data_IF_411233970732
#
_entry.id   IF_411233970732
#
_cell.length_a   1.000
_cell.length_b   1.000
_cell.length_c   1.000
_cell.angle_alpha   90.00
_cell.angle_beta   90.00
_cell.angle_gamma   90.00
#
_symmetry.space_group_name_H-M   'P 1'
#
loop_
_entity.id
_entity.type
_entity.pdbx_description
1 polymer ?
#
# COMPACT_ATOMS: atom_id res chain seq x y z
N UNK A 1 0.94 -1.68 13.93
CA UNK A 1 -1.05 -1.95 13.95
C UNK A 1 -1.36 -1.74 12.44
N UNK A 2 -2.22 -2.07 12.46
CA UNK A 2 -3.19 -2.01 11.23
C UNK A 2 -4.65 -1.37 10.96
N UNK A 3 -4.74 -0.46 10.26
CA UNK A 3 -5.55 0.55 10.13
C UNK A 3 -6.55 -0.65 9.60
N UNK A 4 -6.66 -1.34 8.94
CA UNK A 4 -8.15 -2.16 8.71
C UNK A 4 -9.16 -3.08 10.05
N UNK A 5 -8.01 -2.79 10.99
CA UNK A 5 -9.17 -3.17 12.83
C UNK A 5 -9.10 -2.24 13.56
N UNK A 6 -9.03 -1.07 13.03
CA UNK A 6 -9.49 0.35 13.85
C UNK A 6 -10.65 0.66 13.18
N UNK A 7 -11.89 1.62 14.22
CA UNK A 7 -12.62 2.30 13.85
C UNK A 7 -11.80 4.00 13.35
N UNK A 8 -12.52 4.69 12.97
CA UNK A 8 -12.31 6.40 12.54
C UNK A 8 -12.20 6.84 14.04
N UNK A 9 -12.50 6.48 15.54
CA UNK A 9 -12.08 7.65 16.79
C UNK A 9 -10.63 6.61 17.27
N UNK A 10 -10.70 5.57 16.87
CA UNK A 10 -9.46 5.14 17.59
C UNK A 10 -8.50 5.64 16.64
N UNK A 11 -8.32 6.00 15.06
CA UNK A 11 -7.71 6.42 14.23
C UNK A 11 -7.43 8.28 14.85
N UNK A 12 -8.00 8.56 15.16
CA UNK A 12 -8.41 10.05 15.55
C UNK A 12 -6.98 10.19 17.11
N UNK A 13 -8.03 9.05 17.93
CA UNK A 13 -7.08 9.23 19.06
C UNK A 13 -5.95 8.75 18.80
N UNK A 14 -5.41 8.07 17.73
CA UNK A 14 -4.02 7.25 17.40
C UNK A 14 -3.13 8.61 16.76
N UNK A 15 -3.68 9.48 15.76
CA UNK A 15 -3.12 10.32 15.34
C UNK A 15 -2.60 11.69 16.13
N UNK A 16 -3.35 11.58 17.09
CA UNK A 16 -2.63 12.82 17.95
C UNK A 16 -1.53 12.31 18.88
N UNK A 17 -0.98 11.51 18.53
CA UNK A 17 0.20 10.89 19.35
C UNK A 17 1.10 10.43 18.50
N UNK A 18 0.85 9.76 17.20
CA UNK A 18 1.46 9.32 15.86
C UNK A 18 1.39 9.68 14.79
N UNK A 19 2.13 10.45 14.11
CA UNK A 19 2.20 11.20 12.83
C UNK A 19 3.07 10.40 12.02
N UNK A 20 3.43 9.06 12.08
CA UNK A 20 3.98 8.60 11.48
C UNK A 20 2.94 7.50 10.72
N UNK A 21 2.90 7.17 9.21
CA UNK A 21 2.04 5.97 8.40
C UNK A 21 3.17 5.12 7.71
N UNK A 22 2.37 4.08 7.33
CA UNK A 22 3.18 3.12 6.49
C UNK A 22 1.98 2.97 5.26
N UNK A 23 2.07 3.10 4.01
CA UNK A 23 1.40 2.72 2.84
C UNK A 23 2.27 1.59 2.15
N UNK A 24 1.70 0.45 1.98
CA UNK A 24 2.02 -0.64 1.01
C UNK A 24 2.04 -0.86 0.23
N UNK A 25 2.42 -0.89 -1.61
CA UNK A 25 1.83 -1.16 -2.56
C UNK A 25 2.21 -1.98 -2.86
N UNK A 26 1.12 -2.98 -3.93
CA UNK A 26 2.01 -3.87 -5.11
C UNK A 26 1.46 -4.17 -6.26
N UNK A 27 0.87 -5.42 -6.81
CA UNK A 27 0.16 -5.55 -8.00
C UNK A 27 -0.45 -6.67 -8.05
N UNK A 28 -1.25 -7.01 -8.95
CA UNK A 28 -2.21 -8.05 -9.24
C UNK A 28 -1.23 -8.59 -10.66
N UNK A 29 -0.43 -9.34 -10.89
CA UNK A 29 0.46 -9.62 -11.95
C UNK A 29 0.60 -11.23 -11.92
N UNK A 30 1.07 -11.73 -13.52
CA UNK A 30 1.39 -12.91 -13.29
C UNK A 30 2.86 -13.49 -12.66
N UNK A 31 3.07 -14.34 -11.48
CA UNK A 31 4.04 -15.49 -10.93
C UNK A 31 4.50 -16.74 -11.06
N UNK A 32 4.68 -16.50 -12.03
CA UNK A 32 4.09 -18.25 -12.53
C UNK A 32 3.11 -19.18 -11.58
N UNK A 33 3.50 -20.01 -11.09
CA UNK A 33 3.16 -20.82 -10.40
C UNK A 33 2.54 -20.60 -9.02
N UNK A 34 2.65 -19.42 -8.56
CA UNK A 34 2.44 -18.39 -7.31
C UNK A 34 1.14 -17.43 -7.29
N UNK A 35 0.37 -17.28 -6.47
CA UNK A 35 -0.48 -16.66 -6.37
C UNK A 35 0.12 -15.56 -7.83
N UNK A 36 -1.52 -14.27 -7.98
CA UNK A 36 -1.66 -13.25 -8.74
C UNK A 36 -1.31 -11.96 -8.15
N UNK A 37 -0.99 -12.33 -6.50
CA UNK A 37 -0.72 -11.01 -5.32
C UNK A 37 0.43 -11.49 -4.34
N UNK A 38 1.11 -11.90 -4.93
CA UNK A 38 2.72 -12.25 -4.39
C UNK A 38 3.22 -10.62 -4.13
N UNK A 39 3.08 -10.03 -4.88
CA UNK A 39 3.70 -8.38 -4.43
C UNK A 39 2.80 -7.33 -3.19
N UNK A 40 1.49 -7.12 -3.34
CA UNK A 40 0.95 -6.84 -2.19
C UNK A 40 0.83 -8.07 -0.98
N UNK A 41 0.59 -8.70 -1.19
CA UNK A 41 0.94 -10.06 0.15
C UNK A 41 2.17 -9.61 1.07
N UNK A 42 3.28 -9.62 -0.03
CA UNK A 42 4.74 -9.28 0.80
C UNK A 42 5.04 -8.34 1.01
N UNK A 43 4.29 -7.16 0.52
CA UNK A 43 4.45 -5.33 0.77
C UNK A 43 3.48 -5.54 1.93
N UNK A 44 2.45 -6.16 2.32
CA UNK A 44 1.54 -6.18 3.23
C UNK A 44 2.22 -6.73 4.23
N UNK A 45 2.60 -7.60 4.52
CA UNK A 45 3.35 -8.41 5.91
C UNK A 45 4.50 -8.17 6.27
N UNK A 46 5.77 -7.13 5.27
CA UNK A 46 6.76 -6.60 5.26
C UNK A 46 6.93 -5.16 6.58
N UNK A 47 5.52 -4.54 5.82
CA UNK A 47 4.87 -3.37 6.59
C UNK A 47 4.62 -3.49 7.81
N UNK A 48 4.04 -4.83 8.18
CA UNK A 48 3.35 -4.50 9.39
C UNK A 48 4.46 -5.61 10.13
N UNK A 49 5.14 -6.33 9.99
CA UNK A 49 6.14 -7.00 10.78
C UNK A 49 6.97 -5.50 11.34
N UNK A 50 7.64 -5.13 10.23
CA UNK A 50 8.66 -3.82 10.69
C UNK A 50 7.99 -3.07 11.72
N UNK A 51 6.47 -2.56 10.86
CA UNK A 51 5.92 -1.22 11.75
C UNK A 51 5.53 -1.43 13.22
N UNK A 52 5.32 -2.98 13.57
CA UNK A 52 4.75 -3.66 14.81
C UNK A 52 5.49 -3.16 15.73
N UNK A 53 7.22 -3.11 16.29
CA UNK A 53 7.59 -2.47 16.79
C UNK A 53 7.53 -1.20 17.59
N UNK A 54 6.96 -0.60 16.39
CA UNK A 54 7.98 1.08 16.39
C UNK A 54 6.64 1.55 16.93
N UNK A 55 5.05 0.41 16.85
CA UNK A 55 3.41 1.18 17.35
C UNK A 55 3.26 2.32 16.00
N UNK A 56 3.02 1.83 14.59
CA UNK A 56 3.18 2.87 13.45
C UNK A 56 2.28 1.76 12.79
N UNK A 57 1.35 2.55 12.43
CA UNK A 57 0.08 2.24 12.00
C UNK A 57 0.57 1.89 10.66
N UNK A 58 0.09 0.85 9.66
CA UNK A 58 -0.12 0.24 8.18
C UNK A 58 -1.52 0.66 8.15
N UNK A 59 -1.34 1.41 6.71
CA UNK A 59 -2.66 1.21 5.93
C UNK A 59 -2.92 0.05 5.18
N UNK A 60 -4.13 -0.36 4.30
CA UNK A 60 -4.18 -1.38 3.72
C UNK A 60 -3.69 -1.35 2.14
N UNK A 61 -3.26 -2.39 1.78
CA UNK A 61 -2.39 -2.25 0.84
C UNK A 61 -2.95 -1.93 -0.25
N UNK A 62 -2.50 -1.24 -1.21
CA UNK A 62 -2.63 -0.61 -2.87
C UNK A 62 -2.38 -1.87 -3.75
N UNK A 63 -3.96 -3.16 -3.73
CA UNK A 63 -3.38 -4.39 -4.69
C UNK A 63 -3.28 -4.04 -6.06
N UNK A 64 -3.34 -2.95 -6.85
CA UNK A 64 -3.23 -2.68 -8.07
C UNK A 64 -1.98 -1.26 -8.22
N UNK A 65 -0.77 -1.85 -9.61
CA UNK A 65 -0.29 -1.25 -9.77
C UNK A 65 -0.16 -1.22 -11.24
N UNK A 66 1.47 -1.25 -12.02
CA UNK A 66 2.16 -0.70 -12.72
C UNK A 66 2.85 -2.40 -13.51
N UNK A 67 1.94 -3.17 -14.60
CA UNK A 67 2.21 -4.41 -14.64
C UNK A 67 2.14 -4.17 -16.46
N UNK A 68 2.37 -3.59 -17.14
CA UNK A 68 1.92 -3.60 -18.63
C UNK A 68 2.15 -4.54 -19.56
N UNK A 69 3.89 -4.74 -19.04
CA UNK A 69 4.68 -6.22 -19.63
C UNK A 69 3.65 -7.61 -19.51
N UNK A 70 3.03 -7.89 -18.47
CA UNK A 70 2.21 -8.70 -18.12
C UNK A 70 0.82 -8.99 -18.38
N UNK A 71 0.16 -8.15 -19.63
CA UNK A 71 -1.28 -7.88 -19.17
C UNK A 71 -1.74 -8.98 -20.12
N UNK A 72 -1.49 -9.92 -20.95
CA UNK A 72 -1.66 -10.88 -22.03
C UNK A 72 -1.67 -11.94 -20.82
N UNK A 73 -1.21 -12.61 -19.89
CA UNK A 73 -1.18 -13.49 -18.84
C UNK A 73 -2.63 -13.20 -17.88
N UNK A 74 -3.83 -14.11 -18.12
CA UNK A 74 -5.17 -14.08 -17.73
C UNK A 74 -4.69 -13.81 -16.27
N UNK A 75 -5.73 -12.95 -15.78
CA UNK A 75 -5.37 -11.93 -14.09
C UNK A 75 -4.83 -11.44 -13.94
N UNK A 76 -3.72 -11.16 -14.77
CA UNK A 76 -2.75 -9.66 -14.60
C UNK A 76 -3.73 -8.31 -14.62
N UNK A 77 -3.41 -6.78 -14.30
CA UNK A 77 -4.29 -6.26 -14.10
C UNK A 77 -3.07 -4.94 -13.42
N UNK A 78 -3.18 -4.26 -14.90
CA UNK A 78 -2.16 -2.79 -14.90
C UNK A 78 -3.34 -1.34 -14.75
N UNK A 79 -2.55 -0.47 -14.08
CA UNK A 79 -3.46 0.86 -14.20
C UNK A 79 -2.67 1.28 -15.53
N UNK A 80 -3.04 2.35 -15.70
CA UNK A 80 -2.05 3.39 -16.43
C UNK A 80 -1.02 3.99 -15.49
N UNK A 81 -0.29 4.43 -16.40
CA UNK A 81 0.65 5.90 -15.33
C UNK A 81 -0.06 6.70 -14.50
N UNK A 82 -0.98 7.37 -15.39
CA UNK A 82 -2.13 8.56 -14.64
C UNK A 82 -2.67 8.48 -13.82
N UNK A 83 -3.03 7.26 -14.15
CA UNK A 83 -4.44 6.66 -13.09
C UNK A 83 -3.15 6.41 -11.79
N UNK A 84 -2.63 5.34 -11.97
CA UNK A 84 -1.96 5.32 -10.74
C UNK A 84 -1.11 6.29 -9.69
N UNK A 85 -0.59 7.23 -10.50
CA UNK A 85 0.16 8.34 -10.06
C UNK A 85 -0.82 9.14 -9.16
N UNK A 86 -2.51 9.23 -10.01
CA UNK A 86 -3.48 10.06 -9.42
C UNK A 86 -3.95 9.08 -7.97
N UNK A 87 -3.84 7.69 -8.05
CA UNK A 87 -4.67 7.04 -6.67
C UNK A 87 -3.41 7.20 -5.82
N UNK A 88 -2.11 7.20 -6.14
CA UNK A 88 -1.28 7.26 -4.98
C UNK A 88 -1.60 8.43 -4.45
N UNK A 89 -1.32 9.80 -5.04
CA UNK A 89 -1.43 11.06 -4.74
C UNK A 89 -2.64 11.37 -3.85
N UNK A 90 -3.78 11.07 -4.23
CA UNK A 90 -5.08 10.80 -3.76
C UNK A 90 -5.29 10.00 -2.16
N UNK A 91 -4.36 9.17 -2.54
CA UNK A 91 -4.62 8.14 -0.99
C UNK A 91 -3.24 8.67 -0.10
N UNK A 92 -2.57 9.36 -0.39
CA UNK A 92 -1.36 10.09 0.43
C UNK A 92 -1.50 11.42 0.98
N UNK A 93 -3.04 12.01 0.21
CA UNK A 93 -3.31 13.03 0.10
C UNK A 93 -4.41 12.82 1.53
N UNK A 94 -5.18 11.75 1.06
CA UNK A 94 -6.18 11.44 2.33
C UNK A 94 -5.41 10.88 3.91
N UNK A 95 -4.37 10.14 3.73
CA UNK A 95 -3.24 10.16 4.72
C UNK A 95 -2.90 11.15 5.40
N UNK A 96 -2.95 12.03 4.85
CA UNK A 96 -2.36 13.53 5.82
C UNK A 96 -3.01 14.14 5.84
N UNK A 97 -4.52 14.34 5.41
CA UNK A 97 -5.63 15.09 5.92
C UNK A 97 -5.87 14.42 7.16
N UNK A 98 -5.93 12.98 7.27
CA UNK A 98 -6.43 12.64 9.08
C UNK A 98 -5.11 12.67 9.71
N UNK A 99 -4.43 13.71 9.48
CA UNK A 99 -3.24 14.20 10.59
C UNK A 99 -1.74 13.56 10.56
N UNK A 100 -1.50 12.15 10.24
CA UNK A 100 -0.28 11.71 9.40
C UNK A 100 1.14 12.60 8.58
N UNK A 101 1.81 12.68 9.06
CA UNK A 101 2.68 13.58 8.64
C UNK A 101 4.27 13.20 7.70
N UNK A 102 4.07 11.62 8.63
CA UNK A 102 5.83 11.01 7.49
C UNK A 102 4.77 9.91 7.19
N UNK A 103 5.29 9.94 5.67
CA UNK A 103 4.36 8.38 5.21
C UNK A 103 5.31 7.86 4.88
N UNK A 104 5.65 6.76 4.96
CA UNK A 104 6.78 5.49 4.47
C UNK A 104 5.96 5.27 3.45
N UNK A 105 6.50 4.59 2.06
CA UNK A 105 5.59 3.78 0.72
C UNK A 105 6.47 2.42 0.78
N UNK A 106 5.62 1.43 1.55
CA UNK A 106 6.79 0.09 0.86
C UNK A 106 6.20 -0.38 -0.20
N UNK A 107 6.91 -0.79 -1.34
CA UNK A 107 6.17 -0.82 -2.71
C UNK A 107 7.67 -2.38 -2.26
N UNK A 108 6.04 -3.26 -3.47
CA UNK A 108 6.41 -4.43 -3.24
C UNK A 108 6.70 -5.09 -4.67
N UNK A 109 6.75 -3.97 -5.70
CA UNK A 109 6.61 -4.66 -7.50
C UNK A 109 7.31 -3.76 -7.65
N UNK A 110 8.34 -4.01 -8.53
CA UNK A 110 9.17 -2.99 -9.67
C UNK A 110 8.54 -2.30 -10.62
N UNK A 111 7.30 -2.64 -11.08
CA UNK A 111 7.15 -1.65 -11.91
C UNK A 111 6.59 -0.46 -11.34
N UNK A 112 6.09 -0.56 -10.38
CA UNK A 112 5.29 0.79 -9.65
C UNK A 112 7.09 2.01 -9.48
N UNK A 113 8.17 1.55 -9.21
CA UNK A 113 9.45 2.47 -9.74
C UNK A 113 9.43 2.88 -11.66
N UNK A 114 10.06 3.99 -11.19
CA UNK A 114 10.57 4.37 -12.35
C UNK A 114 11.81 3.64 -13.27
#
# INVERSE_FOLDING_TARGET
MRIRDMNWMQVEALVAREDRAVLPVGSTEQHAQLSLCVDAILAERVAVEAAAPLDVPVFPVLNYGLTPNFVDFPGSVTLTMSTYCAVICEVLDGIARAGFRRIVIVNGHGGNSP
#
